data_IF_897638167099
#
_entry.id   IF_897638167099
#
_cell.length_a   1.000
_cell.length_b   1.000
_cell.length_c   1.000
_cell.angle_alpha   90.00
_cell.angle_beta   90.00
_cell.angle_gamma   90.00
#
_symmetry.space_group_name_H-M   'P 1'
#
loop_
_entity.id
_entity.type
_entity.pdbx_description
1 polymer ?
#
# COMPACT_ATOMS: atom_id res chain seq x y z
N UNK A 1 25.98 3.01 -23.77
CA UNK A 1 24.85 1.70 -22.37
C UNK A 1 24.19 1.46 -23.06
N UNK A 2 23.65 -0.20 -23.01
CA UNK A 2 22.59 -1.17 -23.77
C UNK A 2 22.04 -1.07 -22.14
N UNK A 3 20.77 -1.34 -22.13
CA UNK A 3 19.67 -1.11 -21.57
C UNK A 3 19.72 -2.52 -20.37
N UNK A 4 20.78 -3.40 -20.79
CA UNK A 4 20.78 -4.51 -20.16
C UNK A 4 21.59 -4.54 -19.26
N UNK A 5 23.00 -3.32 -19.82
CA UNK A 5 24.43 -2.97 -18.95
C UNK A 5 23.90 -2.05 -18.00
N UNK A 6 22.67 -1.34 -17.23
CA UNK A 6 22.20 -0.30 -16.73
C UNK A 6 21.62 -1.43 -15.01
N UNK A 7 22.55 -1.48 -14.36
CA UNK A 7 21.97 -2.43 -13.00
C UNK A 7 21.39 -1.22 -12.14
N UNK A 8 20.61 -1.50 -11.65
CA UNK A 8 19.65 -1.47 -9.95
C UNK A 8 19.97 -2.52 -9.37
N UNK A 9 21.17 -1.52 -8.20
CA UNK A 9 21.33 -2.61 -6.59
C UNK A 9 20.55 -2.07 -5.46
N UNK A 10 19.82 -2.99 -5.02
CA UNK A 10 19.11 -2.29 -4.06
C UNK A 10 20.19 -2.85 -2.95
N UNK A 11 20.33 -1.75 -2.16
CA UNK A 11 21.14 -1.24 -1.23
C UNK A 11 20.37 -1.30 0.38
N UNK A 12 19.34 -0.79 0.81
CA UNK A 12 18.40 -1.36 1.62
C UNK A 12 17.00 -1.85 1.19
N UNK A 13 16.75 -3.16 1.70
CA UNK A 13 15.29 -3.72 1.06
C UNK A 13 14.46 -2.81 1.86
N UNK A 14 13.04 -3.03 1.20
CA UNK A 14 11.51 -2.69 1.48
C UNK A 14 11.55 -3.62 3.37
N UNK A 15 10.90 -2.66 4.28
CA UNK A 15 10.71 -3.40 4.98
C UNK A 15 9.29 -3.73 5.42
N UNK A 16 8.17 -4.04 4.58
CA UNK A 16 6.85 -4.22 4.92
C UNK A 16 6.45 -4.96 3.50
N UNK A 17 7.64 -5.65 2.42
CA UNK A 17 7.69 -6.18 1.73
C UNK A 17 8.40 -7.07 0.83
N UNK A 18 9.14 -6.86 -0.40
CA UNK A 18 9.89 -7.31 -1.15
C UNK A 18 9.88 -6.69 -2.66
N UNK A 19 11.08 -6.42 -3.39
CA UNK A 19 11.37 -6.85 -4.62
C UNK A 19 11.43 -7.73 -5.38
N UNK A 20 10.65 -8.05 -6.10
CA UNK A 20 10.36 -9.48 -7.39
C UNK A 20 10.77 -9.09 -8.70
N UNK A 21 11.06 -10.96 -9.40
CA UNK A 21 11.02 -10.52 -10.74
C UNK A 21 9.61 -11.03 -11.15
N UNK A 22 9.06 -10.28 -12.36
CA UNK A 22 7.62 -11.31 -12.19
C UNK A 22 7.66 -12.78 -12.61
N UNK A 23 8.84 -13.02 -13.34
CA UNK A 23 8.94 -14.49 -13.55
C UNK A 23 9.33 -15.50 -12.63
N UNK A 24 9.49 -14.68 -11.63
CA UNK A 24 10.56 -15.84 -10.29
C UNK A 24 9.50 -14.86 -9.00
N UNK A 25 8.52 -15.31 -9.36
CA UNK A 25 7.65 -14.75 -7.87
C UNK A 25 7.88 -15.68 -6.27
N UNK A 26 7.84 -14.31 -5.23
CA UNK A 26 8.28 -15.40 -4.00
C UNK A 26 9.73 -15.13 -3.31
N UNK A 27 10.46 -14.64 -4.85
CA UNK A 27 11.64 -14.50 -4.45
C UNK A 27 12.14 -13.08 -4.53
N UNK A 28 12.89 -12.56 -3.31
CA UNK A 28 13.11 -11.50 -3.41
C UNK A 28 14.49 -11.71 -4.03
N UNK A 29 14.90 -10.16 -5.25
CA UNK A 29 15.60 -9.78 -5.69
C UNK A 29 16.80 -8.62 -5.47
N UNK A 30 17.80 -8.81 -5.56
CA UNK A 30 18.86 -7.56 -4.91
C UNK A 30 19.32 -6.64 -5.89
N UNK A 31 18.93 -7.18 -7.41
CA UNK A 31 19.40 -6.30 -8.35
C UNK A 31 18.42 -6.43 -9.59
N UNK A 32 18.37 -5.78 -10.25
CA UNK A 32 17.40 -5.75 -11.54
C UNK A 32 18.05 -4.47 -13.10
N UNK A 33 17.65 -5.04 -13.62
CA UNK A 33 18.59 -4.18 -15.30
C UNK A 33 17.20 -2.89 -15.74
N UNK A 34 18.36 -2.24 -16.16
CA UNK A 34 16.94 -1.02 -16.99
C UNK A 34 15.96 -2.07 -17.45
N UNK A 35 16.69 -3.31 -18.49
CA UNK A 35 15.72 -3.69 -19.07
C UNK A 35 14.86 -4.51 -18.79
N UNK A 36 14.91 -5.03 -17.74
CA UNK A 36 13.33 -5.41 -16.51
C UNK A 36 12.81 -4.19 -16.25
N UNK A 37 13.03 -3.08 -16.11
CA UNK A 37 11.84 -2.22 -16.02
C UNK A 37 11.00 -1.90 -17.21
N UNK A 38 11.84 -1.62 -18.23
CA UNK A 38 11.44 -1.19 -19.53
C UNK A 38 10.08 -2.43 -19.65
N UNK A 39 11.11 -3.58 -19.48
CA UNK A 39 9.79 -5.10 -19.83
C UNK A 39 8.48 -5.47 -18.59
N UNK A 40 8.57 -4.43 -18.11
CA UNK A 40 7.81 -4.19 -16.24
C UNK A 40 7.78 -5.40 -15.35
N UNK A 41 8.61 -5.96 -15.18
CA UNK A 41 9.33 -7.29 -15.00
C UNK A 41 9.34 -7.43 -13.51
N UNK A 42 10.02 -5.75 -12.84
CA UNK A 42 10.14 -5.20 -11.71
C UNK A 42 8.72 -5.42 -10.76
N UNK A 43 8.39 -6.13 -9.51
CA UNK A 43 7.60 -5.55 -8.75
C UNK A 43 7.31 -5.32 -7.77
N UNK A 44 7.16 -4.77 -6.85
CA UNK A 44 6.71 -4.82 -5.01
C UNK A 44 5.59 -6.10 -4.88
N UNK A 45 5.64 -6.53 -3.64
CA UNK A 45 5.03 -7.82 -3.38
C UNK A 45 4.94 -7.14 -2.27
N UNK A 46 4.22 -6.89 -1.25
CA UNK A 46 3.50 -6.54 0.20
C UNK A 46 3.22 -7.71 0.90
N UNK A 47 3.98 -7.49 1.65
CA UNK A 47 4.03 -9.29 3.06
C UNK A 47 3.48 -9.12 3.88
N UNK A 48 3.32 -8.03 4.87
CA UNK A 48 2.65 -7.18 5.86
C UNK A 48 1.39 -7.83 6.29
N UNK A 49 0.53 -7.55 6.72
CA UNK A 49 -1.11 -7.00 7.29
C UNK A 49 -1.03 -5.83 8.02
N UNK A 50 -0.43 -5.33 8.57
CA UNK A 50 -0.12 -4.38 9.41
C UNK A 50 -0.73 -2.91 8.61
N UNK A 51 -1.13 -2.16 9.44
CA UNK A 51 -2.05 -0.08 8.90
C UNK A 51 -0.59 0.65 8.76
N UNK A 52 0.71 0.17 8.14
CA UNK A 52 1.93 0.36 8.01
C UNK A 52 1.10 1.04 6.57
N UNK A 53 1.10 2.86 5.93
CA UNK A 53 1.17 2.55 4.26
C UNK A 53 2.36 3.46 3.58
N UNK A 54 3.46 3.37 4.67
CA UNK A 54 4.52 4.01 3.71
C UNK A 54 5.86 2.72 4.23
N UNK A 55 6.02 2.89 3.08
CA UNK A 55 7.55 1.50 2.78
C UNK A 55 8.83 2.51 1.67
N UNK A 56 9.92 1.90 2.11
CA UNK A 56 10.52 2.11 0.60
C UNK A 56 11.84 1.35 0.52
N UNK A 57 12.25 1.20 -0.21
CA UNK A 57 13.70 0.57 -1.16
C UNK A 57 15.15 1.54 -1.35
N UNK A 58 16.44 1.84 -0.70
CA UNK A 58 17.38 2.59 -1.20
C UNK A 58 17.99 1.56 -2.53
N UNK A 59 18.62 2.12 -3.64
CA UNK A 59 19.30 1.66 -4.59
C UNK A 59 20.24 2.64 -5.17
N UNK A 60 20.91 2.13 -6.05
CA UNK A 60 22.30 2.50 -6.46
C UNK A 60 22.29 2.42 -7.79
N UNK A 61 22.75 2.53 -8.93
CA UNK A 61 22.82 2.69 -10.63
C UNK A 61 23.84 2.33 -10.80
N UNK A 62 24.79 1.50 -11.23
CA UNK A 62 26.03 1.52 -12.15
C UNK A 62 25.73 0.80 -13.74
N UNK A 63 26.66 1.12 -14.38
CA UNK A 63 26.92 0.71 -15.98
C UNK A 63 28.24 -0.12 -15.84
N UNK A 64 28.62 -0.18 -14.58
CA UNK A 64 29.87 -1.26 -15.12
C UNK A 64 31.24 -0.37 -14.82
N UNK A 65 31.16 1.06 -15.37
CA UNK A 65 32.35 2.00 -15.67
C UNK A 65 31.98 2.74 -14.20
N UNK A 66 31.22 3.13 -13.94
CA UNK A 66 30.65 4.27 -12.93
C UNK A 66 29.55 4.17 -12.24
N UNK A 67 29.24 4.19 -11.17
CA UNK A 67 28.09 4.14 -10.17
C UNK A 67 27.64 5.78 -9.29
N UNK A 68 26.43 5.78 -9.96
CA UNK A 68 25.53 6.70 -9.64
C UNK A 68 25.24 7.37 -8.01
N UNK A 69 24.94 7.98 -7.55
CA UNK A 69 24.54 8.16 -6.48
C UNK A 69 23.36 6.98 -6.04
N UNK A 70 23.28 6.93 -4.52
CA UNK A 70 22.14 6.14 -4.26
C UNK A 70 20.67 7.20 -4.29
N UNK A 71 20.00 6.52 -4.28
CA UNK A 71 18.58 6.85 -4.35
C UNK A 71 17.62 5.84 -3.83
N UNK A 72 16.40 7.00 -3.43
CA UNK A 72 15.48 6.17 -2.56
C UNK A 72 14.00 6.30 -3.48
N UNK A 73 13.45 4.83 -3.19
CA UNK A 73 11.95 4.77 -4.01
C UNK A 73 10.98 4.36 -3.22
N UNK A 74 10.42 5.64 -3.15
CA UNK A 74 8.75 5.69 -2.00
C UNK A 74 7.76 4.69 -2.27
N UNK A 75 7.48 4.19 -1.08
CA UNK A 75 6.49 3.20 -1.61
C UNK A 75 4.86 3.63 -0.64
N UNK A 76 3.91 4.21 -1.54
CA UNK A 76 2.30 4.19 -0.99
C UNK A 76 1.38 3.24 -0.79
N UNK A 77 1.27 2.54 0.09
CA UNK A 77 0.51 1.40 0.10
C UNK A 77 -1.20 1.78 0.88
N UNK A 78 -2.32 1.80 -0.08
CA UNK A 78 -3.31 2.09 0.36
C UNK A 78 -4.00 0.65 0.85
N UNK A 79 -4.79 1.27 2.22
CA UNK A 79 -5.05 0.08 2.97
C UNK A 79 -6.97 0.11 2.32
N UNK A 80 -6.93 -1.13 1.99
CA UNK A 80 -8.03 -1.39 1.04
C UNK A 80 -9.35 -1.85 2.66
N UNK A 81 -10.10 -0.68 2.17
CA UNK A 81 -11.05 -1.40 3.25
C UNK A 81 -12.05 -2.60 3.24
N UNK A 82 -11.38 -3.63 3.50
CA UNK A 82 -11.67 -5.07 3.93
C UNK A 82 -13.11 -5.51 4.77
N UNK A 83 -13.67 -4.49 6.01
CA UNK A 83 -14.70 -4.75 7.12
C UNK A 83 -16.07 -4.18 6.62
N UNK A 84 -16.97 -4.87 6.22
CA UNK A 84 -18.13 -4.05 5.58
C UNK A 84 -18.92 -3.80 7.64
N UNK A 85 -19.31 -2.27 6.91
CA UNK A 85 -19.69 -1.83 8.48
C UNK A 85 -20.83 -2.25 9.24
N UNK A 86 -20.97 -2.56 10.57
CA UNK A 86 -21.83 -3.18 11.53
C UNK A 86 -22.51 -2.09 12.02
N UNK A 87 -23.89 -2.94 12.32
CA UNK A 87 -24.82 -1.96 12.70
C UNK A 87 -24.58 -1.81 14.26
N UNK A 88 -24.52 -0.69 15.26
CA UNK A 88 -24.16 -0.79 16.79
C UNK A 88 -25.63 -0.82 17.28
N UNK A 89 -26.55 0.30 16.70
CA UNK A 89 -27.72 0.57 17.38
C UNK A 89 -28.74 0.70 16.28
N UNK A 90 -29.79 0.26 16.58
CA UNK A 90 -31.36 0.66 15.31
C UNK A 90 -32.41 0.03 16.54
N UNK A 91 -32.65 1.24 16.80
CA UNK A 91 -34.22 1.26 18.40
C UNK A 91 -35.30 1.62 17.43
N UNK A 92 -36.04 1.70 18.25
CA UNK A 92 -37.72 2.26 17.34
C UNK A 92 -37.39 3.76 18.13
N UNK A 93 -37.81 4.45 17.22
CA UNK A 93 -37.73 6.04 17.01
C UNK A 93 -39.46 6.54 16.83
N UNK A 94 -39.74 6.82 17.52
CA UNK A 94 -41.68 6.93 18.24
C UNK A 94 -41.90 8.39 17.69
N UNK A 95 -42.27 8.75 16.94
CA UNK A 95 -43.01 10.44 16.31
C UNK A 95 -44.29 10.68 16.33
N UNK A 96 -44.48 11.97 17.34
CA UNK A 96 -46.19 12.51 17.26
C UNK A 96 -45.82 12.83 15.50
N UNK A 97 -47.80 12.45 15.29
CA UNK A 97 -47.97 13.17 14.26
C UNK A 97 -48.25 14.66 14.38
N UNK A 98 -47.06 15.52 13.14
CA UNK A 98 -47.17 17.02 12.89
C UNK A 98 -46.13 17.50 13.65
N UNK A 99 -45.12 16.16 14.74
CA UNK A 99 -44.01 16.45 15.18
C UNK A 99 -42.69 16.18 14.10
N UNK A 100 -41.63 16.70 14.55
CA UNK A 100 -40.20 16.65 14.10
C UNK A 100 -39.42 15.71 15.21
N UNK A 101 -39.09 14.62 15.48
CA UNK A 101 -37.81 14.45 16.24
C UNK A 101 -36.45 13.88 15.36
N UNK A 102 -35.50 14.06 16.07
CA UNK A 102 -34.14 13.99 15.69
C UNK A 102 -33.53 12.72 15.90
N UNK A 103 -33.51 12.13 14.67
CA UNK A 103 -32.66 10.65 14.88
C UNK A 103 -31.08 10.99 15.15
N UNK A 104 -30.97 10.23 16.14
CA UNK A 104 -29.73 10.58 16.94
C UNK A 104 -28.74 9.07 16.81
N UNK A 105 -27.49 9.06 17.60
CA UNK A 105 -26.81 8.01 17.53
C UNK A 105 -27.22 7.00 18.50
N UNK A 106 -27.87 6.93 19.62
CA UNK A 106 -28.91 6.47 20.12
C UNK A 106 -29.61 5.37 19.58
N UNK A 107 -30.64 6.25 18.18
CA UNK A 107 -31.21 5.77 17.27
C UNK A 107 -30.74 4.78 16.59
N UNK A 108 -29.72 5.36 15.53
CA UNK A 108 -29.16 4.15 14.50
C UNK A 108 -27.73 5.24 14.72
N UNK A 109 -27.23 3.89 14.79
CA UNK A 109 -25.56 3.70 14.76
C UNK A 109 -24.77 2.63 14.12
N UNK A 110 -23.98 2.78 13.01
CA UNK A 110 -22.87 1.80 12.67
C UNK A 110 -21.46 2.03 13.14
N UNK A 111 -20.81 0.89 13.08
CA UNK A 111 -19.38 1.28 13.00
C UNK A 111 -18.30 0.57 11.96
N UNK A 112 -17.49 1.03 11.28
CA UNK A 112 -16.56 0.64 10.59
C UNK A 112 -15.18 0.50 11.03
N UNK A 113 -14.28 -0.52 11.11
CA UNK A 113 -13.37 -0.69 11.89
C UNK A 113 -12.05 -0.13 10.97
N UNK A 114 -12.49 0.00 9.33
CA UNK A 114 -11.63 0.50 8.38
C UNK A 114 -11.79 1.63 7.94
N UNK A 115 -12.59 2.09 8.02
CA UNK A 115 -13.26 3.60 7.84
C UNK A 115 -13.07 4.64 9.33
N UNK A 116 -11.82 5.36 9.14
CA UNK A 116 -12.11 6.68 9.89
C UNK A 116 -13.40 7.19 10.45
N UNK A 117 -13.71 7.16 11.55
CA UNK A 117 -14.60 8.02 11.97
C UNK A 117 -14.80 9.88 11.64
N UNK A 118 -14.87 9.81 10.65
CA UNK A 118 -15.02 11.42 9.77
C UNK A 118 -16.05 11.12 9.74
N UNK A 119 -17.46 11.90 9.83
CA UNK A 119 -18.52 13.15 9.73
C UNK A 119 -18.78 13.65 10.73
#
# INVERSE_FOLDING_TARGET
TKAEEIVFAVIRPPRLGQIENIKKRFTPISSFTQMDIASQNVVYHHLTKNDITEDSFTFTVTNGLSQAKDGEFKISIQSMDKILPSLVSNSLLEVLQGTEESLTPVHLKATDPDTAAQN
#
